data_IF_684390245671
#
_entry.id   IF_684390245671
#
_cell.length_a   1.000
_cell.length_b   1.000
_cell.length_c   1.000
_cell.angle_alpha   90.00
_cell.angle_beta   90.00
_cell.angle_gamma   90.00
#
_symmetry.space_group_name_H-M   'P 1'
#
loop_
_entity.id
_entity.type
_entity.pdbx_description
1 polymer ?
#
# COMPACT_ATOMS: atom_id res chain seq x y z
N UNK A 1 12.60 -40.33 14.01
CA UNK A 1 11.29 -40.96 13.41
C UNK A 1 11.35 -40.19 11.64
N UNK A 2 11.71 -41.02 10.47
CA UNK A 2 11.44 -39.97 9.24
C UNK A 2 10.05 -38.63 9.36
N UNK A 3 9.46 -39.40 10.04
CA UNK A 3 7.76 -38.24 10.11
C UNK A 3 8.04 -37.24 10.87
N UNK A 4 9.02 -37.68 11.94
CA UNK A 4 9.01 -36.57 13.17
C UNK A 4 10.54 -34.98 12.51
N UNK A 5 11.61 -36.12 11.01
CA UNK A 5 11.99 -35.56 10.53
C UNK A 5 11.80 -34.50 9.35
N UNK A 6 10.57 -34.91 8.65
CA UNK A 6 9.48 -34.35 7.62
C UNK A 6 8.89 -33.09 8.95
N UNK A 7 8.37 -33.32 9.51
CA UNK A 7 7.70 -32.74 10.65
C UNK A 7 8.73 -31.03 10.85
N UNK A 8 9.87 -31.23 10.95
CA UNK A 8 11.04 -30.54 11.36
C UNK A 8 11.05 -29.82 10.30
N UNK A 9 11.57 -30.31 9.38
CA UNK A 9 11.50 -29.80 7.69
C UNK A 9 10.75 -28.66 7.47
N UNK A 10 9.22 -29.21 7.83
CA UNK A 10 8.06 -28.99 7.12
C UNK A 10 8.15 -27.22 8.38
N UNK A 11 7.97 -27.64 8.81
CA UNK A 11 7.87 -26.63 10.38
C UNK A 11 8.89 -25.30 10.13
N UNK A 12 10.54 -25.67 9.59
CA UNK A 12 11.52 -24.71 9.98
C UNK A 12 11.78 -24.11 8.30
N UNK A 13 10.77 -24.19 7.19
CA UNK A 13 10.46 -23.58 5.91
C UNK A 13 11.49 -23.28 5.29
N UNK A 14 12.80 -24.67 5.51
CA UNK A 14 13.81 -24.23 4.90
C UNK A 14 14.90 -23.67 5.74
N UNK A 15 14.68 -23.24 6.93
CA UNK A 15 15.63 -22.36 7.85
C UNK A 15 16.35 -23.69 8.58
N UNK A 16 17.46 -23.47 7.96
CA UNK A 16 18.55 -24.92 9.24
C UNK A 16 18.32 -24.47 10.66
N UNK A 17 18.41 -23.12 11.30
CA UNK A 17 18.51 -22.67 12.53
C UNK A 17 17.26 -23.09 13.14
N UNK A 18 16.34 -22.38 12.56
CA UNK A 18 14.78 -22.85 12.72
C UNK A 18 14.39 -24.30 13.41
N UNK A 19 14.86 -25.56 12.37
CA UNK A 19 15.44 -26.79 12.27
C UNK A 19 16.00 -27.25 13.69
N UNK A 20 16.87 -26.73 13.27
CA UNK A 20 17.98 -26.95 15.00
C UNK A 20 17.19 -26.83 16.19
N UNK A 21 16.43 -25.05 16.32
CA UNK A 21 15.90 -25.17 17.77
C UNK A 21 14.69 -25.68 18.04
N UNK A 22 13.71 -26.28 16.68
CA UNK A 22 12.68 -26.90 16.83
C UNK A 22 13.40 -28.34 17.43
N UNK A 23 14.06 -29.02 17.05
CA UNK A 23 14.83 -30.40 17.34
C UNK A 23 15.14 -30.40 19.06
N UNK A 24 16.39 -29.66 19.03
CA UNK A 24 16.42 -28.85 20.33
C UNK A 24 15.72 -28.94 21.21
N UNK A 25 14.47 -28.31 21.35
CA UNK A 25 13.47 -28.11 22.30
C UNK A 25 12.96 -29.47 21.91
N UNK A 26 12.64 -29.83 21.07
CA UNK A 26 11.78 -31.47 21.24
C UNK A 26 12.21 -32.24 21.77
N UNK A 27 13.86 -32.58 21.55
CA UNK A 27 14.91 -32.92 22.41
C UNK A 27 14.66 -32.77 24.25
N UNK A 28 14.77 -31.87 24.13
CA UNK A 28 14.31 -31.21 26.01
C UNK A 28 13.61 -31.32 26.74
N UNK A 29 11.86 -31.87 25.59
CA UNK A 29 10.64 -32.04 26.09
C UNK A 29 10.45 -33.84 26.62
N UNK A 30 11.29 -34.57 25.69
CA UNK A 30 11.24 -35.85 25.66
C UNK A 30 10.94 -36.28 26.75
N UNK A 31 11.87 -36.14 27.94
CA UNK A 31 12.41 -36.56 29.14
C UNK A 31 13.42 -37.94 29.12
N UNK A 32 13.62 -38.48 29.91
CA UNK A 32 14.84 -39.50 30.22
C UNK A 32 15.60 -39.97 30.94
N UNK A 33 15.88 -40.48 31.31
CA UNK A 33 17.55 -41.16 31.39
C UNK A 33 18.78 -40.83 30.52
N UNK A 34 19.73 -40.35 31.18
CA UNK A 34 21.12 -40.05 30.62
C UNK A 34 21.78 -41.84 30.06
N UNK A 35 22.14 -41.22 28.79
CA UNK A 35 22.69 -42.46 28.16
C UNK A 35 21.40 -43.60 27.52
N UNK A 36 20.37 -43.42 27.76
CA UNK A 36 19.12 -44.26 27.44
C UNK A 36 18.74 -43.81 25.43
N UNK A 37 18.72 -44.66 24.93
CA UNK A 37 18.63 -44.07 23.28
C UNK A 37 17.17 -43.37 23.40
N UNK A 38 16.59 -42.08 23.31
CA UNK A 38 15.53 -41.65 22.82
C UNK A 38 15.48 -41.35 21.48
N UNK A 39 13.93 -41.42 21.52
CA UNK A 39 13.30 -41.43 19.95
C UNK A 39 12.36 -40.25 20.19
N UNK A 40 12.81 -39.36 19.12
CA UNK A 40 11.53 -38.74 18.73
C UNK A 40 10.79 -38.69 17.88
N UNK A 41 9.26 -39.50 17.78
CA UNK A 41 8.40 -38.95 17.02
C UNK A 41 7.57 -37.91 16.52
N UNK A 42 6.73 -38.02 15.82
CA UNK A 42 5.92 -36.73 14.86
C UNK A 42 5.13 -36.13 16.40
N UNK A 43 4.27 -37.00 17.18
CA UNK A 43 3.75 -36.86 18.10
C UNK A 43 4.37 -35.60 19.40
N UNK A 44 5.51 -35.79 19.40
CA UNK A 44 6.70 -35.11 20.21
C UNK A 44 6.39 -33.65 19.81
N UNK A 45 7.23 -33.94 18.71
CA UNK A 45 7.59 -32.55 17.70
C UNK A 45 6.45 -31.57 17.74
N UNK A 46 4.62 -32.31 17.24
CA UNK A 46 3.86 -31.97 17.20
C UNK A 46 3.43 -30.94 18.46
N UNK A 47 3.47 -31.71 19.75
CA UNK A 47 3.16 -30.82 21.08
C UNK A 47 4.01 -29.53 20.90
N UNK A 48 5.55 -29.36 20.49
CA UNK A 48 6.03 -28.79 21.10
C UNK A 48 5.74 -27.10 19.72
N UNK A 49 5.42 -27.49 18.51
CA UNK A 49 4.60 -26.93 18.05
C UNK A 49 3.59 -26.31 18.43
N UNK A 50 2.55 -26.82 18.90
CA UNK A 50 1.33 -26.40 19.71
C UNK A 50 1.63 -25.40 20.65
N UNK A 51 2.59 -25.93 21.30
CA UNK A 51 2.81 -24.78 22.32
C UNK A 51 3.56 -23.91 22.33
N UNK A 52 3.73 -23.16 21.03
CA UNK A 52 4.35 -22.06 20.19
C UNK A 52 6.04 -22.36 19.62
N UNK A 53 6.22 -23.32 20.22
CA UNK A 53 8.21 -23.82 20.35
C UNK A 53 8.58 -23.77 19.13
N UNK A 54 8.10 -23.50 17.76
CA UNK A 54 8.60 -23.00 16.10
C UNK A 54 8.17 -22.19 15.83
N UNK A 55 7.47 -21.47 15.91
CA UNK A 55 6.94 -19.85 15.28
C UNK A 55 7.21 -18.92 16.43
N UNK A 56 8.98 -18.72 16.62
CA UNK A 56 9.36 -17.40 16.95
C UNK A 56 9.18 -16.95 15.58
N UNK A 57 8.01 -16.09 14.74
CA UNK A 57 7.98 -15.93 13.43
C UNK A 57 9.39 -14.39 14.00
N UNK A 58 10.57 -14.22 13.96
CA UNK A 58 11.37 -13.55 14.31
C UNK A 58 10.45 -11.88 13.99
N UNK A 59 9.75 -11.63 14.48
CA UNK A 59 9.33 -10.42 14.61
C UNK A 59 10.05 -9.01 14.04
N UNK A 60 11.43 -9.28 14.34
CA UNK A 60 11.98 -8.64 13.85
C UNK A 60 13.78 -9.06 12.70
N UNK A 61 13.07 -10.44 12.48
CA UNK A 61 13.95 -11.30 11.32
C UNK A 61 13.65 -10.76 9.98
N UNK A 62 14.46 -11.40 9.50
CA UNK A 62 14.55 -11.01 7.47
C UNK A 62 13.37 -11.80 7.00
N UNK A 63 12.56 -12.95 7.42
CA UNK A 63 11.93 -14.00 7.58
C UNK A 63 10.41 -13.19 7.15
N UNK A 64 10.41 -12.25 8.27
CA UNK A 64 8.86 -11.01 8.19
C UNK A 64 9.15 -9.82 7.38
N UNK A 65 10.08 -9.61 6.74
CA UNK A 65 10.19 -8.68 5.74
C UNK A 65 10.42 -9.04 4.79
N UNK A 66 10.61 -10.17 4.21
CA UNK A 66 10.65 -11.09 3.30
C UNK A 66 9.33 -11.50 2.77
N UNK A 67 8.19 -11.95 3.64
CA UNK A 67 7.43 -12.76 3.52
C UNK A 67 6.30 -11.50 3.37
N UNK A 68 6.01 -10.28 3.73
CA UNK A 68 5.48 -8.72 3.17
C UNK A 68 5.69 -8.52 1.99
N UNK A 69 7.22 -8.23 2.16
CA UNK A 69 7.49 -8.00 0.58
C UNK A 69 7.01 -8.83 -0.59
N UNK A 70 7.07 -10.49 -0.16
CA UNK A 70 6.13 -11.10 -1.76
C UNK A 70 5.12 -11.04 -1.64
N UNK A 71 4.52 -10.60 -0.24
CA UNK A 71 3.14 -10.30 -0.24
C UNK A 71 2.84 -9.13 -1.47
N UNK A 72 3.12 -8.54 -1.43
CA UNK A 72 3.61 -6.77 -2.01
C UNK A 72 4.06 -7.01 -3.23
N UNK A 73 4.78 -7.97 -3.65
CA UNK A 73 5.54 -7.96 -5.10
C UNK A 73 4.01 -8.99 -6.01
N UNK A 74 3.93 -9.87 -5.04
CA UNK A 74 2.11 -10.91 -5.90
C UNK A 74 1.37 -10.10 -6.04
N UNK A 75 0.69 -9.05 -5.44
CA UNK A 75 -0.46 -8.25 -5.44
C UNK A 75 -0.27 -7.26 -6.78
N UNK A 76 1.42 -6.53 -6.53
CA UNK A 76 1.94 -5.58 -8.12
C UNK A 76 1.58 -6.53 -8.86
N UNK A 77 2.09 -8.05 -9.45
CA UNK A 77 2.53 -8.80 -10.02
C UNK A 77 0.68 -9.33 -10.79
N UNK A 78 0.35 -9.20 -9.91
CA UNK A 78 -1.30 -9.47 -10.41
C UNK A 78 -1.68 -10.93 -10.20
N UNK A 79 -0.71 -11.32 -9.45
CA UNK A 79 -0.84 -13.17 -8.80
C UNK A 79 -1.40 -13.39 -7.65
N UNK A 80 -3.01 -13.45 -7.86
CA UNK A 80 -3.91 -13.35 -6.48
C UNK A 80 -3.68 -15.15 -5.70
N UNK A 81 -3.28 -16.10 -6.78
CA UNK A 81 -2.73 -16.84 -5.84
C UNK A 81 -1.85 -17.17 -5.12
N UNK A 82 -0.38 -16.66 -5.25
CA UNK A 82 0.73 -16.32 -4.69
C UNK A 82 0.32 -14.63 -3.50
N UNK A 83 -0.40 -14.03 -3.64
CA UNK A 83 -0.81 -13.22 -2.95
C UNK A 83 -1.30 -13.96 -1.44
N UNK A 84 -2.57 -14.83 -1.54
CA UNK A 84 -3.23 -15.34 -0.81
C UNK A 84 -2.28 -16.03 -0.07
N UNK A 85 -1.15 -17.04 -0.80
CA UNK A 85 -0.46 -18.03 0.02
C UNK A 85 0.65 -17.41 1.04
N UNK A 86 1.28 -15.84 0.36
CA UNK A 86 1.72 -15.53 1.26
C UNK A 86 0.88 -14.76 2.68
N UNK A 87 0.05 -14.06 2.46
CA UNK A 87 -0.80 -13.61 3.53
C UNK A 87 -1.70 -14.83 4.37
N UNK A 88 -1.85 -15.99 4.27
CA UNK A 88 -2.14 -17.03 4.83
C UNK A 88 -0.75 -17.37 5.54
N UNK A 89 0.83 -17.56 4.81
CA UNK A 89 1.69 -17.74 5.69
C UNK A 89 2.13 -16.82 6.45
N UNK A 90 1.88 -15.31 6.60
CA UNK A 90 2.06 -14.15 7.57
C UNK A 90 1.09 -14.55 8.76
N UNK A 91 -0.25 -14.80 8.84
CA UNK A 91 -1.57 -15.35 9.56
C UNK A 91 -0.90 -16.02 10.13
N UNK A 92 -0.83 -17.34 9.67
CA UNK A 92 -0.78 -18.78 10.52
C UNK A 92 0.94 -18.59 11.27
N UNK A 93 1.57 -17.69 10.73
CA UNK A 93 3.43 -17.37 11.32
C UNK A 93 2.82 -16.51 12.33
N UNK A 94 1.48 -15.91 12.84
CA UNK A 94 1.29 -14.98 14.02
C UNK A 94 1.85 -13.43 13.65
N UNK A 95 1.84 -12.86 12.29
CA UNK A 95 1.59 -11.54 12.31
C UNK A 95 0.81 -10.95 12.55
N UNK A 96 0.98 -9.76 12.87
CA UNK A 96 -0.12 -8.64 13.10
C UNK A 96 -1.21 -8.30 12.31
N UNK A 97 -2.82 -8.63 12.11
CA UNK A 97 -2.96 -8.95 11.07
C UNK A 97 -3.34 -7.29 10.71
N UNK A 98 -3.05 -6.18 11.83
CA UNK A 98 -3.22 -4.87 10.83
C UNK A 98 -1.85 -4.19 10.54
N UNK A 99 -0.60 -4.96 10.81
CA UNK A 99 -0.15 -4.90 9.89
C UNK A 99 -0.11 -5.39 8.44
N UNK A 100 -0.72 -6.51 8.14
CA UNK A 100 -0.84 -6.55 6.44
C UNK A 100 -1.90 -5.84 6.53
N UNK A 101 -2.57 -5.21 7.03
CA UNK A 101 -3.77 -4.29 6.66
C UNK A 101 -2.91 -3.05 6.21
N UNK A 102 -2.42 -2.52 6.97
CA UNK A 102 -1.51 -1.58 6.43
C UNK A 102 -0.91 -1.07 5.07
N UNK A 103 0.07 -2.55 5.04
CA UNK A 103 0.21 -2.80 3.86
C UNK A 103 -0.74 -3.01 2.43
N UNK A 104 -1.68 -3.73 2.46
CA UNK A 104 -3.07 -3.86 1.77
C UNK A 104 -3.08 -1.99 1.57
N UNK A 105 -3.39 -1.63 2.09
CA UNK A 105 -3.69 0.31 2.23
C UNK A 105 -2.42 0.76 1.00
N UNK A 106 -1.08 0.45 2.06
CA UNK A 106 -0.54 1.01 0.73
C UNK A 106 -0.48 0.50 -0.58
N UNK A 107 -0.69 -0.60 -1.05
CA UNK A 107 -0.52 -1.66 -1.87
C UNK A 107 -1.66 -0.88 -3.23
N UNK A 108 -2.78 -0.54 -2.18
CA UNK A 108 -4.00 0.16 -3.32
C UNK A 108 -3.96 1.43 -3.56
N UNK A 109 -2.89 2.22 -2.87
CA UNK A 109 -2.74 3.68 -3.23
C UNK A 109 -1.18 3.59 -4.47
N UNK A 110 -0.19 2.88 -3.84
CA UNK A 110 0.81 3.08 -4.61
C UNK A 110 0.64 2.09 -6.36
N UNK A 111 -0.08 0.87 -6.19
CA UNK A 111 0.18 -0.15 -7.15
C UNK A 111 -1.11 0.05 -7.95
N UNK A 112 -2.52 0.42 -7.74
CA UNK A 112 -3.79 0.73 -7.78
C UNK A 112 -4.12 1.58 -8.33
N UNK A 113 -3.83 2.77 -7.33
CA UNK A 113 -3.96 3.97 -7.45
C UNK A 113 -5.34 4.31 -8.00
N UNK A 114 -5.33 5.61 -8.95
CA UNK A 114 -6.36 5.70 -9.75
C UNK A 114 -7.25 5.11 -10.88
N UNK A 115 -6.40 4.00 -11.11
CA UNK A 115 -6.94 2.54 -12.40
C UNK A 115 -8.22 2.36 -11.58
N UNK A 116 -7.99 2.23 -9.96
CA UNK A 116 -9.60 1.62 -9.46
C UNK A 116 -9.41 2.06 -8.40
N UNK A 117 -10.40 3.42 -7.95
CA UNK A 117 -10.23 4.13 -6.56
C UNK A 117 -11.18 3.14 -6.03
N UNK A 118 -11.70 2.19 -6.23
CA UNK A 118 -12.19 1.46 -5.20
C UNK A 118 -11.36 0.61 -4.12
N UNK A 119 -10.06 0.25 -4.80
CA UNK A 119 -8.98 -0.63 -4.36
C UNK A 119 -8.83 -0.02 -2.20
N UNK A 120 -8.46 1.33 -2.60
CA UNK A 120 -8.18 2.19 -1.15
C UNK A 120 -9.56 1.79 -0.12
N UNK A 121 -10.53 1.69 -0.46
CA UNK A 121 -12.07 1.71 0.57
C UNK A 121 -11.92 0.54 0.85
N UNK A 122 -11.91 -0.95 -0.49
CA UNK A 122 -11.84 -2.38 -0.01
C UNK A 122 -10.68 -2.11 1.45
N UNK A 123 -9.53 -1.88 0.92
CA UNK A 123 -8.53 -2.33 1.82
C UNK A 123 -9.08 -1.52 3.13
N UNK A 124 -9.15 -0.33 3.37
CA UNK A 124 -9.56 0.07 4.61
C UNK A 124 -10.62 -0.41 5.53
N UNK A 125 -11.73 -1.00 4.22
CA UNK A 125 -12.97 -2.40 4.56
C UNK A 125 -12.48 -3.32 5.77
N UNK A 126 -11.81 -4.11 4.84
CA UNK A 126 -11.04 -5.17 5.00
C UNK A 126 -10.02 -4.45 6.64
N UNK A 127 -9.16 -3.71 7.00
CA UNK A 127 -8.67 -3.41 8.06
C UNK A 127 -9.79 -2.89 9.42
N UNK A 128 -10.87 -2.53 8.73
CA UNK A 128 -11.89 -2.33 9.79
C UNK A 128 -12.50 -3.25 10.20
N UNK A 129 -12.93 -4.42 9.46
CA UNK A 129 -13.40 -5.70 9.65
C UNK A 129 -12.71 -6.98 10.89
N UNK A 130 -11.32 -6.50 10.34
CA UNK A 130 -10.05 -7.46 11.30
C UNK A 130 -9.98 -6.67 12.91
N UNK A 131 -10.77 -4.82 12.78
CA UNK A 131 -10.81 -4.08 13.99
C UNK A 131 -12.17 -4.77 14.90
N UNK A 132 -12.47 -4.54 14.09
CA UNK A 132 -14.30 -5.03 14.82
C UNK A 132 -14.51 -6.14 15.08
N UNK A 133 -14.41 -7.33 14.28
CA UNK A 133 -14.42 -8.66 14.41
C UNK A 133 -13.35 -9.43 14.87
N UNK A 134 -11.89 -8.77 14.59
CA UNK A 134 -10.54 -9.80 15.14
C UNK A 134 -10.29 -10.98 13.88
N UNK A 135 -9.65 -11.87 14.74
CA UNK A 135 -9.09 -13.06 14.33
C UNK A 135 -10.12 -14.27 15.25
N UNK A 136 -10.12 -15.64 14.40
CA UNK A 136 -9.76 -16.02 12.94
C UNK A 136 -11.07 -15.42 11.79
N UNK A 137 -11.88 -14.99 12.52
CA UNK A 137 -13.03 -14.59 11.33
C UNK A 137 -12.47 -13.10 10.68
N UNK A 138 -12.38 -12.55 10.70
CA UNK A 138 -10.91 -10.96 10.22
C UNK A 138 -9.96 -11.53 9.22
N UNK A 139 -9.53 -12.35 9.32
CA UNK A 139 -8.90 -12.91 8.19
C UNK A 139 -9.39 -12.91 6.70
N UNK A 140 -10.72 -13.48 6.84
CA UNK A 140 -11.00 -13.64 5.10
C UNK A 140 -11.29 -12.55 4.34
N UNK A 141 -11.22 -11.10 5.35
CA UNK A 141 -11.74 -9.79 4.55
C UNK A 141 -10.01 -9.30 4.49
N UNK A 142 -9.23 -9.81 5.30
CA UNK A 142 -7.95 -9.55 4.63
C UNK A 142 -7.58 -10.18 3.13
N UNK A 143 -8.13 -11.72 2.93
CA UNK A 143 -8.14 -12.21 2.09
C UNK A 143 -9.02 -11.80 0.80
N UNK A 144 -10.40 -11.19 0.50
CA UNK A 144 -10.58 -10.63 0.19
C UNK A 144 -10.17 -9.58 -0.77
N UNK A 145 -9.75 -8.66 0.47
CA UNK A 145 -9.02 -7.35 -0.02
C UNK A 145 -7.51 -7.70 -0.83
N UNK A 146 -7.06 -8.86 -0.29
CA UNK A 146 -5.78 -9.12 -1.28
C UNK A 146 -6.00 -9.19 -2.79
N UNK A 147 -6.75 -10.18 -3.05
CA UNK A 147 -7.63 -10.74 -4.08
C UNK A 147 -7.53 -9.67 -4.68
N UNK A 148 -8.56 -8.82 -4.50
CA UNK A 148 -9.29 -7.61 -4.93
C UNK A 148 -7.94 -6.85 -5.52
N UNK A 149 -7.07 -6.79 -5.03
CA UNK A 149 -5.98 -5.73 -5.37
C UNK A 149 -5.15 -6.50 -6.22
N UNK A 150 -5.02 -7.70 -5.96
CA UNK A 150 -3.90 -8.43 -7.20
C UNK A 150 -4.59 -8.61 -8.20
N UNK A 151 -6.41 -8.41 -8.93
CA UNK A 151 -6.82 -8.18 -9.53
C UNK A 151 -7.15 -6.96 -10.47
N UNK A 152 -7.21 -5.96 -9.88
CA UNK A 152 -7.50 -4.57 -9.75
C UNK A 152 -6.05 -4.05 -10.98
N UNK A 153 -7.20 -3.47 -11.77
CA UNK A 153 -5.82 -2.31 -12.57
C UNK A 153 -5.08 -2.04 -12.59
N UNK A 154 -3.67 -1.86 -12.65
CA UNK A 154 -2.80 -1.52 -12.02
C UNK A 154 -2.25 -0.16 -12.61
N UNK A 155 -2.10 0.63 -11.54
CA UNK A 155 -1.39 1.94 -11.95
C UNK A 155 -0.49 2.89 -10.42
N UNK A 156 1.19 3.71 -11.23
CA UNK A 156 1.97 3.54 -10.32
C UNK A 156 1.99 5.21 -10.64
N UNK A 157 0.90 6.01 -11.59
CA UNK A 157 0.74 7.39 -12.07
C UNK A 157 0.76 8.84 -11.03
N UNK A 158 -0.34 8.11 -9.82
CA UNK A 158 -0.38 8.96 -8.68
C UNK A 158 1.13 8.94 -7.83
N UNK A 159 1.38 7.70 -7.87
CA UNK A 159 2.81 7.44 -6.63
C UNK A 159 3.39 8.24 -7.20
N UNK A 160 4.27 8.32 -8.70
CA UNK A 160 5.32 8.84 -9.37
C UNK A 160 5.06 9.89 -9.64
N UNK A 161 3.53 10.62 -9.65
CA UNK A 161 3.45 12.35 -9.87
C UNK A 161 3.37 12.89 -8.63
N UNK A 162 3.31 12.39 -6.92
CA UNK A 162 3.24 12.72 -6.08
C UNK A 162 4.45 12.41 -5.74
N UNK A 163 5.83 11.51 -6.38
CA UNK A 163 6.85 11.85 -6.30
C UNK A 163 7.90 12.83 -6.39
N UNK A 164 7.33 13.06 -7.92
CA UNK A 164 7.91 13.93 -8.36
C UNK A 164 7.63 15.49 -7.66
N UNK A 165 6.35 16.08 -7.53
CA UNK A 165 6.31 17.00 -6.72
C UNK A 165 7.01 17.48 -5.87
N UNK A 166 7.00 16.27 -4.55
CA UNK A 166 7.80 16.17 -3.43
C UNK A 166 9.09 16.56 -3.59
N UNK A 167 9.80 16.05 -5.09
CA UNK A 167 11.52 16.19 -5.43
C UNK A 167 11.04 17.92 -5.54
N UNK A 168 10.40 18.24 -6.34
CA UNK A 168 10.36 19.79 -6.81
C UNK A 168 10.46 20.71 -5.84
N UNK A 169 9.69 20.31 -4.52
CA UNK A 169 9.76 21.00 -3.20
C UNK A 169 10.79 21.14 -2.49
N UNK A 170 11.62 19.53 -2.52
CA UNK A 170 12.80 19.46 -1.69
C UNK A 170 13.84 20.64 -2.55
N UNK A 171 14.07 20.36 -3.83
CA UNK A 171 15.41 20.79 -4.46
C UNK A 171 15.13 22.20 -4.97
N UNK A 172 13.91 22.66 -5.06
CA UNK A 172 13.56 24.28 -5.59
C UNK A 172 13.84 25.11 -4.37
N UNK A 173 13.62 26.03 -4.79
CA UNK A 173 13.21 27.40 -3.88
C UNK A 173 11.79 27.29 -3.16
N UNK A 174 11.52 28.10 -1.95
CA UNK A 174 10.21 27.74 -1.91
C UNK A 174 9.56 29.32 -3.09
N UNK A 175 8.36 28.69 -4.01
CA UNK A 175 7.99 29.79 -4.66
C UNK A 175 6.73 30.41 -3.62
N UNK A 176 6.49 31.25 -3.90
CA UNK A 176 5.39 32.03 -3.31
C UNK A 176 4.12 31.37 -4.07
N UNK A 177 3.00 31.13 -2.87
CA UNK A 177 1.86 31.06 -3.73
C UNK A 177 1.28 32.21 -4.53
N UNK A 178 1.03 32.16 -5.61
CA UNK A 178 0.03 33.10 -6.77
C UNK A 178 -0.97 33.99 -6.09
N UNK A 179 0.15 35.23 -5.85
CA UNK A 179 -1.14 36.20 -5.19
C UNK A 179 -2.61 36.45 -5.10
N UNK A 180 -3.42 35.93 -6.99
CA UNK A 180 -4.49 35.61 -7.03
C UNK A 180 -5.39 33.94 -6.75
N UNK A 181 -4.37 33.34 -5.36
CA UNK A 181 -4.73 32.52 -4.92
C UNK A 181 -4.87 32.23 -3.19
N UNK A 182 -3.87 33.43 -2.87
CA UNK A 182 -3.86 33.66 -1.57
C UNK A 182 -4.91 34.01 -0.80
N UNK A 183 -5.30 33.77 0.68
CA UNK A 183 -6.37 34.53 1.35
C UNK A 183 -6.25 35.57 2.01
N UNK A 184 -7.24 36.52 2.13
CA UNK A 184 -7.63 38.13 1.82
C UNK A 184 -8.16 38.39 3.00
N UNK A 185 -8.33 37.33 4.21
CA UNK A 185 -9.34 37.62 5.62
C UNK A 185 -9.12 38.96 5.75
N UNK A 186 -8.39 39.97 6.15
CA UNK A 186 -8.48 41.23 6.51
C UNK A 186 -8.53 42.18 5.53
N UNK A 187 -8.89 43.30 5.39
CA UNK A 187 -8.78 44.85 4.94
C UNK A 187 -7.24 45.05 4.46
N UNK A 188 -6.53 45.14 5.31
CA UNK A 188 -4.79 45.19 4.89
C UNK A 188 -4.71 44.39 3.55
N UNK A 189 -4.68 43.09 4.04
CA UNK A 189 -4.39 41.77 2.94
C UNK A 189 -5.17 42.18 1.38
N UNK A 190 -6.31 42.43 2.20
CA UNK A 190 -7.46 42.98 0.29
C UNK A 190 -6.42 44.41 -0.33
N UNK A 191 -6.46 45.06 0.83
CA UNK A 191 -5.42 46.55 -0.40
C UNK A 191 -4.27 46.13 -0.73
N UNK A 192 -3.38 44.88 -0.32
CA UNK A 192 -2.33 44.05 -0.70
C UNK A 192 -2.26 43.53 -2.29
N UNK A 193 -3.80 43.59 -2.26
CA UNK A 193 -3.92 42.56 -3.57
C UNK A 193 -4.03 41.03 -3.55
N UNK A 194 -3.97 40.53 -1.91
CA UNK A 194 -4.49 39.29 -1.94
C UNK A 194 -5.74 38.51 -2.51
N UNK A 195 -5.71 37.58 -3.04
CA UNK A 195 -7.17 37.08 -3.84
C UNK A 195 -7.66 37.90 -4.93
N UNK A 196 -6.44 38.90 -5.31
CA UNK A 196 -7.21 40.17 -6.65
C UNK A 196 -7.58 38.97 -7.95
N UNK A 197 -8.51 39.14 -8.84
CA UNK A 197 -7.89 38.06 -10.13
C UNK A 197 -7.85 36.94 -9.80
N UNK A 198 -8.30 36.22 -8.69
CA UNK A 198 -9.74 35.21 -8.11
C UNK A 198 -10.22 35.18 -9.03
N UNK A 199 -10.73 34.07 -9.91
CA UNK A 199 -12.11 34.03 -10.47
C UNK A 199 -12.72 32.43 -10.30
N UNK A 200 -13.55 32.22 -9.86
CA UNK A 200 -14.03 31.03 -9.57
C UNK A 200 -14.83 30.39 -10.62
N UNK A 201 -14.12 28.58 -10.76
CA UNK A 201 -14.28 28.14 -11.35
C UNK A 201 -15.74 27.58 -12.03
N UNK A 202 -16.80 27.84 -10.98
CA UNK A 202 -18.09 27.75 -11.48
C UNK A 202 -18.76 28.15 -11.99
N UNK A 203 -18.40 29.83 -12.03
CA UNK A 203 -18.93 30.75 -13.03
C UNK A 203 -18.50 30.78 -14.89
N UNK A 204 -17.00 29.76 -14.51
CA UNK A 204 -16.47 29.41 -16.06
C UNK A 204 -17.27 28.56 -16.94
N UNK A 205 -17.14 28.88 -17.46
CA UNK A 205 -17.58 27.35 -18.79
C UNK A 205 -17.08 25.81 -18.54
N UNK A 206 -18.17 24.88 -18.72
CA UNK A 206 -17.65 23.55 -18.35
C UNK A 206 -17.08 23.53 -16.72
N UNK A 207 -17.19 24.58 -15.66
CA UNK A 207 -16.75 24.58 -14.44
C UNK A 207 -15.08 24.46 -14.24
N UNK A 208 -14.37 24.75 -15.62
CA UNK A 208 -12.87 24.73 -15.37
C UNK A 208 -12.82 26.05 -15.54
N UNK A 209 -11.68 26.53 -14.61
CA UNK A 209 -10.48 27.50 -14.05
C UNK A 209 -9.73 27.60 -15.07
N UNK A 210 -9.29 29.24 -15.29
CA UNK A 210 -8.66 29.38 -16.40
C UNK A 210 -7.28 29.56 -15.75
N UNK A 211 -6.57 29.39 -14.76
CA UNK A 211 -5.24 29.59 -14.29
C UNK A 211 -4.52 30.70 -14.51
N UNK A 212 -3.07 30.80 -14.51
CA UNK A 212 -2.32 29.31 -14.16
C UNK A 212 -2.68 29.05 -11.95
N UNK A 213 -2.35 27.97 -11.76
CA UNK A 213 -2.76 27.46 -10.51
C UNK A 213 -0.92 27.11 -9.49
N UNK A 214 -0.47 26.89 -10.55
CA UNK A 214 1.36 26.74 -10.14
C UNK A 214 1.88 28.44 -10.05
N UNK A 215 3.09 28.21 -9.41
CA UNK A 215 3.80 29.26 -9.23
C UNK A 215 4.29 29.48 -10.91
N UNK A 216 4.63 30.91 -11.08
CA UNK A 216 5.16 30.99 -12.57
C UNK A 216 6.68 29.93 -12.86
N UNK A 217 7.09 29.94 -11.70
CA UNK A 217 8.56 29.32 -12.22
C UNK A 217 8.18 27.62 -12.18
N UNK A 218 6.78 27.52 -12.18
CA UNK A 218 6.22 26.29 -12.30
C UNK A 218 5.56 25.79 -13.29
N UNK A 219 5.42 26.72 -13.94
CA UNK A 219 4.45 26.80 -15.06
C UNK A 219 4.20 25.65 -16.30
N UNK A 220 3.45 24.93 -16.71
CA UNK A 220 4.15 23.43 -17.28
C UNK A 220 4.49 22.80 -16.88
N UNK A 221 4.77 22.59 -15.58
CA UNK A 221 5.00 21.40 -14.63
C UNK A 221 4.13 20.30 -14.81
N UNK A 222 3.99 19.52 -15.00
CA UNK A 222 3.19 18.02 -15.57
C UNK A 222 3.43 17.02 -14.34
N UNK A 223 2.97 16.98 -13.14
CA UNK A 223 3.31 15.50 -12.06
C UNK A 223 2.66 14.29 -12.19
N UNK A 224 0.82 14.56 -12.59
CA UNK A 224 0.36 13.37 -12.85
C UNK A 224 0.32 13.26 -14.27
N UNK A 225 0.23 11.71 -14.81
CA UNK A 225 0.54 11.45 -16.28
C UNK A 225 -0.79 9.98 -15.98
N UNK A 226 -1.78 10.22 -16.34
CA UNK A 226 -2.34 8.66 -15.83
C UNK A 226 -2.35 7.79 -17.40
N UNK A 227 -2.57 6.24 -16.95
CA UNK A 227 -2.45 5.68 -17.59
C UNK A 227 -3.80 5.44 -18.84
N UNK A 228 -3.93 4.22 -19.60
CA UNK A 228 -4.71 3.74 -20.03
C UNK A 228 -5.61 2.47 -19.41
N UNK A 229 -5.05 2.17 -17.99
CA UNK A 229 -6.11 0.79 -17.81
C UNK A 229 -6.80 2.11 -16.59
N UNK A 230 -8.28 0.78 -16.20
CA UNK A 230 -8.90 0.91 -15.36
C UNK A 230 -9.83 2.49 -15.86
N UNK A 231 -9.99 3.06 -14.89
CA UNK A 231 -10.55 4.53 -14.65
C UNK A 231 -9.76 5.52 -15.19
N UNK A 232 -8.25 5.57 -15.14
CA UNK A 232 -7.32 6.13 -15.85
C UNK A 232 -7.39 6.81 -17.21
N UNK A 233 -8.05 5.67 -17.97
CA UNK A 233 -8.36 6.39 -19.17
C UNK A 233 -9.40 7.37 -19.31
N UNK A 234 -10.67 7.39 -18.54
CA UNK A 234 -11.44 8.47 -18.76
C UNK A 234 -10.83 9.56 -18.33
N UNK A 235 -10.12 9.33 -16.93
CA UNK A 235 -9.13 10.63 -16.35
C UNK A 235 -8.56 11.15 -17.35
N UNK A 236 -7.48 10.68 -18.02
CA UNK A 236 -6.75 10.99 -18.96
C UNK A 236 -7.94 12.25 -19.87
N UNK A 237 -9.09 11.65 -20.40
CA UNK A 237 -9.88 11.85 -21.31
C UNK A 237 -10.59 13.41 -20.96
N UNK A 238 -10.55 13.38 -19.30
CA UNK A 238 -10.73 14.57 -18.45
C UNK A 238 -9.69 15.87 -18.85
N UNK A 239 -8.39 15.80 -18.18
CA UNK A 239 -7.60 16.31 -18.24
C UNK A 239 -7.33 16.60 -19.91
N UNK A 240 -7.17 16.15 -20.76
CA UNK A 240 -7.62 16.37 -21.94
C UNK A 240 -8.33 17.92 -22.57
N UNK A 241 -9.61 17.17 -22.39
CA UNK A 241 -10.70 18.72 -21.96
C UNK A 241 -10.49 19.65 -20.97
N UNK A 242 -10.17 19.66 -19.88
CA UNK A 242 -9.33 20.77 -18.97
C UNK A 242 -8.50 21.56 -19.58
N UNK A 243 -7.90 20.89 -20.50
CA UNK A 243 -6.53 21.49 -21.26
C UNK A 243 -7.12 22.25 -22.25
N UNK A 244 -8.29 21.78 -23.51
CA UNK A 244 -9.05 22.26 -24.36
C UNK A 244 -9.43 23.42 -24.13
N UNK A 245 -10.67 23.27 -22.61
CA UNK A 245 -10.74 24.62 -21.85
C UNK A 245 -10.15 25.24 -21.84
N UNK A 246 -9.50 25.30 -20.46
CA UNK A 246 -8.25 26.20 -20.49
C UNK A 246 -7.62 26.99 -21.78
N UNK A 247 -7.64 26.26 -22.73
CA UNK A 247 -6.99 27.33 -24.19
C UNK A 247 -8.07 28.31 -24.77
N UNK A 248 -9.12 27.53 -24.94
CA UNK A 248 -10.42 28.81 -25.43
C UNK A 248 -10.13 30.02 -24.65
N UNK A 249 -10.60 29.66 -22.86
CA UNK A 249 -10.52 30.60 -22.14
C UNK A 249 -9.31 31.52 -22.61
N UNK A 250 -8.21 31.06 -22.28
CA UNK A 250 -6.70 31.70 -22.64
C UNK A 250 -6.91 33.02 -23.67
N UNK A 251 -7.43 31.99 -25.18
CA UNK A 251 -7.41 32.98 -26.52
C UNK A 251 -8.64 33.86 -26.01
N UNK A 252 -9.84 33.63 -25.40
CA UNK A 252 -10.71 34.84 -25.50
C UNK A 252 -10.21 35.89 -25.08
N UNK A 253 -9.39 35.67 -23.83
CA UNK A 253 -8.96 37.26 -22.76
C UNK A 253 -7.73 37.82 -23.72
N UNK A 254 -7.71 37.24 -24.84
CA UNK A 254 -6.61 38.36 -25.56
C UNK A 254 -7.20 39.07 -27.12
N UNK A 255 -8.56 39.21 -27.34
CA UNK A 255 -9.22 39.42 -27.72
C UNK A 255 -10.04 40.43 -27.18
N UNK A 256 -9.88 40.81 -26.20
CA UNK A 256 -10.78 41.56 -25.59
C UNK A 256 -10.22 42.95 -24.85
#
# INVERSE_FOLDING_TARGET
>A
DPEALETIALASGGDARAALQLLELSVARLGGQEGAPRRLDREAVSAVLSAGGAVAHDKGGEAHFDTISALHKSIRGSDPDAALYWLARMLEGGEDPLYIARRLVRAASEDVGLADPQALVQANAAAQAVQLVGLPEGALALAQACVYLALAPKSDALYRGYGAAQREVRQRPAYPVPLALRNAPTALLRRLGYGQGYRNPHEEPEAVGRGPYLPEALEGSRYYVPTDRGLERRIGQRLASIAQARARLRGEAGHG
#
